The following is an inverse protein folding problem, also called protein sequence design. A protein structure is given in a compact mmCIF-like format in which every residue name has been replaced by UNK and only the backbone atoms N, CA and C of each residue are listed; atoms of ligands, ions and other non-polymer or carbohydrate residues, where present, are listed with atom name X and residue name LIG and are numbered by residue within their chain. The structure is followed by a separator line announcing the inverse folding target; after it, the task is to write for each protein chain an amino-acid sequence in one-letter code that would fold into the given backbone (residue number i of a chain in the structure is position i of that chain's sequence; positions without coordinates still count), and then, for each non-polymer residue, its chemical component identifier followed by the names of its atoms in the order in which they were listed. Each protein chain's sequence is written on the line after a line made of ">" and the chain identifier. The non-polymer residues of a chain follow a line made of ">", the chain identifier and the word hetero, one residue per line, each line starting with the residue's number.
data_IF_653989979455
#
_entry.id   IF_653989979455
#
_cell.length_a   1.000
_cell.length_b   1.000
_cell.length_c   1.000
_cell.angle_alpha   90.00
_cell.angle_beta   90.00
_cell.angle_gamma   90.00
#
_symmetry.space_group_name_H-M   'P 1'
#
loop_
_entity.id
_entity.type
_entity.pdbx_description
1 polymer ?
#
# COMPACT_ATOMS: atom_id res chain seq x y z
N UNK A 1 15.48 -6.51 7.92
CA UNK A 1 14.36 -6.04 7.90
C UNK A 1 13.90 -5.49 6.71
N UNK A 2 12.91 -5.80 6.02
CA UNK A 2 12.26 -5.20 5.26
C UNK A 2 11.77 -3.60 5.51
N UNK A 3 11.58 -2.90 4.49
CA UNK A 3 11.02 -1.74 4.84
C UNK A 3 9.94 -1.70 4.89
N UNK A 4 8.99 -0.99 5.27
CA UNK A 4 7.40 -0.99 5.48
C UNK A 4 7.32 1.10 4.31
N UNK A 5 6.72 0.74 3.53
CA UNK A 5 6.02 2.35 2.46
C UNK A 5 4.55 2.26 2.95
N UNK A 6 4.58 3.29 3.10
CA UNK A 6 3.00 3.72 2.98
C UNK A 6 2.68 4.74 1.75
N UNK A 7 1.77 4.83 1.40
CA UNK A 7 1.33 5.69 0.35
C UNK A 7 -0.42 5.84 0.70
N UNK A 8 -0.70 7.38 0.05
CA UNK A 8 -2.57 7.65 0.12
C UNK A 8 -2.75 7.27 -1.46
N UNK A 9 -3.77 6.84 -1.35
CA UNK A 9 -4.58 6.74 -2.83
C UNK A 9 -5.95 6.99 -2.71
N UNK A 10 -6.26 6.91 -3.77
CA UNK A 10 -7.83 7.46 -4.05
C UNK A 10 -8.57 6.03 -4.13
N UNK A 11 -9.79 6.02 -3.80
CA UNK A 11 -11.19 4.73 -3.91
C UNK A 11 -11.20 4.01 -5.37
N UNK A 12 -10.39 5.03 -6.56
CA UNK A 12 -10.61 4.23 -7.77
C UNK A 12 -9.05 3.59 -7.83
N UNK A 13 -8.11 4.07 -6.90
CA UNK A 13 -7.26 3.04 -7.31
C UNK A 13 -7.03 2.10 -6.14
N UNK A 14 -7.87 2.34 -5.17
CA UNK A 14 -8.19 0.77 -3.71
C UNK A 14 -9.30 -0.07 -4.89
N UNK A 15 -10.28 0.17 -5.84
CA UNK A 15 -10.64 -1.06 -6.51
C UNK A 15 -9.75 -1.66 -7.30
N UNK A 16 -8.24 -0.69 -8.29
CA UNK A 16 -7.43 -1.57 -8.97
C UNK A 16 -6.93 -2.47 -8.12
N UNK A 17 -6.44 -1.85 -6.51
CA UNK A 17 -5.47 -3.17 -5.90
C UNK A 17 -6.13 -3.91 -5.33
N UNK A 18 -7.24 -4.07 -5.17
CA UNK A 18 -8.12 -5.09 -4.63
C UNK A 18 -8.16 -6.55 -6.18
N UNK A 19 -8.40 -5.70 -7.02
CA UNK A 19 -8.34 -6.59 -7.95
C UNK A 19 -7.27 -7.68 -8.24
N UNK A 20 -5.92 -6.64 -8.23
CA UNK A 20 -5.18 -6.74 -8.46
C UNK A 20 -4.30 -8.12 -7.29
N UNK A 21 -4.55 -8.00 -5.96
CA UNK A 21 -4.25 -9.09 -4.99
C UNK A 21 -5.47 -9.74 -4.15
N UNK A 22 -5.30 -10.60 -4.12
CA UNK A 22 -5.80 -11.82 -2.97
C UNK A 22 -6.38 -11.05 -1.49
N UNK A 23 -7.67 -11.16 -1.44
CA UNK A 23 -8.30 -10.61 -0.27
C UNK A 23 -8.22 -11.51 0.32
N UNK A 24 -7.60 -11.36 1.99
CA UNK A 24 -7.31 -12.14 3.19
C UNK A 24 -8.50 -12.08 3.78
N UNK A 25 -8.53 -10.64 4.21
CA UNK A 25 -9.37 -10.74 5.05
C UNK A 25 -10.01 -9.17 5.01
N UNK A 26 -11.22 -8.68 5.71
CA UNK A 26 -11.18 -7.52 5.91
C UNK A 26 -11.98 -7.14 7.04
N UNK A 27 -12.14 -5.83 7.58
CA UNK A 27 -12.74 -5.27 9.39
C UNK A 27 -13.19 -3.98 8.75
N UNK A 28 -14.54 -3.38 9.66
CA UNK A 28 -14.75 -2.39 9.95
C UNK A 28 -14.55 -1.35 10.91
N UNK A 29 -13.33 -0.70 11.14
CA UNK A 29 -13.45 -0.16 12.65
C UNK A 29 -13.43 1.63 12.44
N UNK A 30 -14.37 2.05 13.48
CA UNK A 30 -14.70 3.21 13.38
C UNK A 30 -15.02 4.40 11.82
N UNK A 31 -16.10 3.38 11.66
CA UNK A 31 -16.52 3.67 9.99
C UNK A 31 -15.30 3.44 8.45
N UNK A 32 -14.05 3.21 9.32
CA UNK A 32 -13.22 3.09 8.12
C UNK A 32 -12.76 1.67 7.80
N UNK A 33 -12.73 1.34 6.66
CA UNK A 33 -12.60 -0.23 6.45
C UNK A 33 -11.13 -0.80 5.96
N UNK A 34 -10.82 -1.56 6.75
CA UNK A 34 -9.10 -2.63 6.16
C UNK A 34 -9.38 -3.71 6.06
N UNK A 35 -8.44 -3.46 4.65
CA UNK A 35 -8.08 -4.71 3.79
C UNK A 35 -6.98 -5.42 4.35
N UNK A 36 -6.85 -6.74 4.66
CA UNK A 36 -5.54 -7.41 4.32
C UNK A 36 -5.43 -7.99 3.01
N UNK A 37 -4.62 -7.51 2.48
CA UNK A 37 -4.52 -7.91 0.91
C UNK A 37 -2.57 -8.73 0.79
N UNK A 38 -3.19 -10.24 0.10
CA UNK A 38 -1.87 -10.66 -0.42
C UNK A 38 -1.44 -10.60 -1.79
N UNK A 39 -0.32 -10.36 -1.84
CA UNK A 39 0.15 -9.94 -3.41
C UNK A 39 0.35 -11.24 -4.33
N UNK A 40 -0.45 -10.88 -5.32
CA UNK A 40 -0.24 -12.36 -6.16
C UNK A 40 1.01 -12.23 -7.35
N UNK A 41 2.06 -11.31 -7.33
CA UNK A 41 3.08 -11.42 -8.27
C UNK A 41 4.67 -11.57 -7.61
N UNK A 42 4.56 -11.15 -6.21
CA UNK A 42 5.71 -11.65 -5.41
C UNK A 42 5.35 -12.34 -4.07
N UNK A 43 5.88 -13.44 -3.76
CA UNK A 43 5.89 -14.30 -3.16
C UNK A 43 5.75 -13.44 -2.39
N UNK A 44 4.71 -13.29 -1.03
CA UNK A 44 4.39 -13.26 0.56
C UNK A 44 4.28 -11.01 0.74
N UNK A 45 4.37 -10.69 -0.51
CA UNK A 45 4.31 -9.02 -0.04
C UNK A 45 2.97 -8.93 0.74
N UNK A 46 2.40 -9.01 1.60
CA UNK A 46 1.48 -8.20 2.24
C UNK A 46 1.37 -7.23 2.78
N UNK A 47 0.20 -7.40 2.15
CA UNK A 47 -0.26 -4.88 2.08
C UNK A 47 -1.32 -4.97 2.95
N UNK A 48 -1.74 -3.99 3.66
CA UNK A 48 -3.03 -3.58 4.37
C UNK A 48 -3.41 -2.32 3.58
N UNK A 49 -4.53 -1.97 3.52
CA UNK A 49 -5.48 -0.88 2.34
C UNK A 49 -6.37 -0.40 3.88
N UNK A 50 -6.53 0.93 4.20
CA UNK A 50 -7.58 1.84 4.74
C UNK A 50 -8.15 2.42 4.14
N UNK A 51 -9.09 2.13 3.86
CA UNK A 51 -10.62 3.01 3.33
C UNK A 51 -11.06 3.76 4.33
N UNK A 52 -10.66 5.04 4.51
CA UNK A 52 -11.94 6.22 5.32
C UNK A 52 -12.87 6.95 4.33
N UNK A 53 -14.21 7.17 5.61
CA UNK A 53 -15.10 7.39 5.39
C UNK A 53 -14.95 8.89 4.12
N UNK A 54 -13.66 9.31 4.32
CA UNK A 54 -13.53 10.82 3.69
C UNK A 54 -13.20 10.35 1.79
N UNK A 55 -12.97 8.84 1.44
CA UNK A 55 -12.85 8.00 0.45
C UNK A 55 -11.06 8.54 -0.04
N UNK A 56 -10.98 8.73 1.34
CA UNK A 56 -9.06 8.43 0.76
C UNK A 56 -8.85 7.26 1.29
N UNK A 57 -7.91 6.66 0.94
CA UNK A 57 -7.23 5.31 1.55
C UNK A 57 -5.79 5.39 1.50
N UNK A 58 -5.12 4.48 2.77
CA UNK A 58 -3.80 4.80 3.03
C UNK A 58 -3.81 2.86 2.67
N UNK A 59 -2.27 2.98 1.69
CA UNK A 59 -1.46 1.36 1.77
C UNK A 59 -0.67 1.81 2.32
N UNK A 60 -0.23 0.34 3.39
CA UNK A 60 0.80 0.07 3.85
C UNK A 60 1.62 -1.23 3.55
N UNK A 61 2.46 -1.72 3.05
CA UNK A 61 3.14 -2.91 2.72
C UNK A 61 4.58 -2.78 2.47
N UNK A 62 5.31 -3.73 2.10
CA UNK A 62 6.86 -3.81 1.67
C UNK A 62 7.01 -2.87 0.44
N UNK A 63 8.31 -2.00 0.70
CA UNK A 63 8.72 -1.50 -0.46
C UNK A 63 9.10 -2.15 -2.11
N UNK A 64 8.52 -1.65 -3.08
CA UNK A 64 8.57 -2.73 -4.29
C UNK A 64 10.10 -2.48 -4.03
N UNK A 65 10.80 -4.00 -4.79
CA UNK A 65 12.13 -3.94 -4.88
C UNK A 65 12.86 -3.57 -5.47
N UNK A 66 12.35 -2.44 -6.37
CA UNK A 66 12.62 -1.77 -7.83
C UNK A 66 12.28 -0.72 -8.39
N UNK A 67 13.55 0.14 -7.37
CA UNK A 67 13.55 1.57 -7.58
C UNK A 67 15.22 2.09 -7.46
N UNK A 68 15.94 2.78 -8.94
CA UNK A 68 17.20 3.02 -8.23
C UNK A 68 16.86 4.40 -7.27
N UNK A 69 17.59 3.77 -6.13
CA UNK A 69 17.99 4.91 -5.07
C UNK A 69 18.37 6.34 -5.87
N UNK A 70 17.38 7.13 -5.55
CA UNK A 70 17.89 8.70 -5.65
C UNK A 70 19.23 8.92 -5.33
N UNK A 71 20.40 9.41 -6.27
CA UNK A 71 21.63 9.61 -5.48
C UNK A 71 20.93 11.41 -5.26
N UNK A 72 21.42 11.42 -4.05
CA UNK A 72 21.27 12.93 -3.24
C UNK A 72 22.45 13.37 -3.72
N UNK A 73 22.50 14.32 -4.65
CA UNK A 73 23.19 15.14 -5.24
C UNK A 73 23.22 16.33 -4.43
N UNK A 74 24.26 16.32 -3.52
CA UNK A 74 24.51 17.66 -2.37
C UNK A 74 25.05 18.94 -3.34
N UNK A 75 24.41 19.81 -3.91
CA UNK A 75 25.18 20.64 -4.39
C UNK A 75 25.80 21.60 -3.52
N UNK A 76 26.97 21.50 -3.25
CA UNK A 76 28.62 22.38 -2.54
C UNK A 76 28.09 23.44 -3.27
N UNK A 77 27.93 25.07 -2.48
CA UNK A 77 27.43 26.29 -2.87
C UNK A 77 29.19 26.70 -2.91
#
# INVERSE_FOLDING_TARGET
>A
MTKLHWQALSTAQLSALLNQNALVSSSEVDGATIYHLQGERAQGDEQIAVALPNGRVIVVGPAPNDAPRRRRIEVSN
#
